data_IF_546173060351
#
_entry.id   IF_546173060351
#
_cell.length_a   1.000
_cell.length_b   1.000
_cell.length_c   1.000
_cell.angle_alpha   90.00
_cell.angle_beta   90.00
_cell.angle_gamma   90.00
#
_symmetry.space_group_name_H-M   'P 1'
#
loop_
_entity.id
_entity.type
_entity.pdbx_description
1 polymer ?
#
# COMPACT_ATOMS: atom_id res chain seq x y z
N UNK A 1 21.53 -34.49 -8.61
CA UNK A 1 22.21 -33.40 -8.97
C UNK A 1 21.61 -32.30 -8.21
N UNK A 2 22.09 -31.56 -7.51
CA UNK A 2 21.06 -30.37 -6.15
C UNK A 2 21.86 -29.53 -6.54
N UNK A 3 21.34 -28.35 -7.23
CA UNK A 3 22.20 -26.71 -7.09
C UNK A 3 21.88 -25.76 -5.98
N UNK A 4 22.00 -25.54 -5.16
CA UNK A 4 21.36 -24.64 -4.11
C UNK A 4 22.58 -23.00 -4.41
N UNK A 5 21.80 -22.53 -4.87
CA UNK A 5 22.12 -21.01 -4.82
C UNK A 5 21.53 -20.30 -3.80
N UNK A 6 22.38 -19.72 -2.86
CA UNK A 6 22.45 -18.79 -1.68
C UNK A 6 22.37 -17.08 -1.80
N UNK A 7 21.85 -16.54 -1.96
CA UNK A 7 22.05 -15.04 -2.21
C UNK A 7 21.66 -14.42 -1.03
N UNK A 8 23.20 -13.55 -0.86
CA UNK A 8 23.14 -12.68 0.48
C UNK A 8 22.63 -11.18 0.17
N UNK A 9 22.39 -10.10 0.56
CA UNK A 9 22.14 -8.74 0.23
C UNK A 9 22.97 -8.08 1.40
N UNK A 10 23.59 -7.86 1.14
CA UNK A 10 24.64 -6.93 1.82
C UNK A 10 23.97 -5.03 2.23
N UNK A 11 23.80 -4.51 3.40
CA UNK A 11 23.63 -3.37 3.40
C UNK A 11 24.65 -2.66 2.97
N UNK A 12 23.83 -1.57 2.98
CA UNK A 12 24.10 0.20 2.71
C UNK A 12 23.60 1.14 3.38
N UNK A 13 23.73 1.53 4.18
CA UNK A 13 23.20 3.25 5.43
C UNK A 13 24.03 4.25 4.72
N UNK A 14 23.29 5.11 4.49
CA UNK A 14 24.17 6.37 4.89
C UNK A 14 22.84 7.77 5.83
N UNK A 15 23.44 7.88 6.75
CA UNK A 15 23.26 8.84 7.51
C UNK A 15 23.36 10.09 7.09
N UNK A 16 22.51 11.16 6.68
CA UNK A 16 23.28 12.48 6.65
C UNK A 16 21.98 13.68 7.20
N UNK A 17 22.71 13.69 8.23
CA UNK A 17 22.22 14.80 8.78
C UNK A 17 22.80 16.13 8.64
N UNK A 18 22.32 17.47 7.91
CA UNK A 18 22.49 18.47 8.03
C UNK A 18 21.22 19.82 8.41
N UNK A 19 21.72 20.08 9.83
CA UNK A 19 20.50 21.45 9.98
C UNK A 19 21.35 22.80 9.32
N UNK A 20 20.66 23.76 8.75
CA UNK A 20 21.18 25.00 8.86
C UNK A 20 19.74 26.29 8.38
N UNK A 21 19.24 26.69 9.06
CA UNK A 21 18.52 28.23 9.18
C UNK A 21 18.75 28.92 7.43
N UNK A 22 17.59 29.07 7.09
CA UNK A 22 17.40 30.01 5.97
C UNK A 22 15.99 30.62 6.18
N UNK A 23 15.90 32.16 6.45
CA UNK A 23 14.46 32.67 6.20
C UNK A 23 14.87 33.76 5.44
N UNK A 24 13.83 33.49 4.32
CA UNK A 24 13.35 35.05 3.43
C UNK A 24 12.54 34.25 2.14
N UNK A 25 11.69 35.43 1.62
CA UNK A 25 11.09 34.66 0.75
C UNK A 25 10.73 35.65 -0.70
N UNK A 26 11.04 34.14 -1.92
CA UNK A 26 10.92 35.05 -3.11
C UNK A 26 10.35 34.12 -3.99
N UNK A 27 9.51 34.24 -4.96
CA UNK A 27 8.66 33.65 -6.31
C UNK A 27 9.62 32.70 -6.61
N UNK A 28 10.25 31.11 -7.42
CA UNK A 28 9.29 31.05 -8.95
C UNK A 28 9.03 29.49 -8.85
N UNK A 29 7.50 29.11 -9.13
CA UNK A 29 6.87 28.06 -9.34
C UNK A 29 7.88 27.56 -10.51
N UNK A 30 8.60 26.69 -10.39
CA UNK A 30 9.24 25.53 -11.00
C UNK A 30 8.92 24.02 -10.67
N UNK A 31 8.01 23.77 -11.02
CA UNK A 31 7.29 22.28 -10.97
C UNK A 31 8.35 21.13 -11.36
N UNK A 32 9.04 21.35 -11.17
CA UNK A 32 10.59 20.01 -11.46
C UNK A 32 9.77 18.93 -10.60
N UNK A 33 8.98 18.07 -11.62
CA UNK A 33 8.61 16.49 -11.33
C UNK A 33 9.63 16.00 -11.75
N UNK A 34 10.49 15.92 -10.55
CA UNK A 34 11.33 14.31 -10.02
C UNK A 34 10.20 13.67 -9.23
N UNK A 35 10.48 12.31 -9.83
CA UNK A 35 9.43 11.56 -9.65
C UNK A 35 10.11 10.32 -9.05
N UNK A 36 10.67 10.93 -7.99
CA UNK A 36 11.08 10.18 -6.70
C UNK A 36 9.97 9.58 -6.00
N UNK A 37 9.66 8.18 -6.06
CA UNK A 37 8.71 7.50 -5.53
C UNK A 37 9.44 7.10 -4.06
N UNK A 38 8.40 7.98 -3.32
CA UNK A 38 8.39 8.30 -2.02
C UNK A 38 6.96 7.64 -1.65
N UNK A 39 6.74 6.32 -1.60
CA UNK A 39 5.36 5.50 -1.25
C UNK A 39 4.87 5.98 0.04
N UNK A 40 5.02 7.30 0.13
CA UNK A 40 4.27 8.06 1.62
C UNK A 40 2.63 8.12 1.16
N UNK A 41 1.85 6.84 1.93
CA UNK A 41 1.02 7.69 2.53
C UNK A 41 -0.59 8.60 2.09
N UNK A 42 -0.49 8.89 0.65
CA UNK A 42 -1.60 9.54 -0.04
C UNK A 42 -3.26 8.76 0.50
N UNK A 43 -3.65 9.55 1.06
CA UNK A 43 -4.72 9.25 1.86
C UNK A 43 -6.12 8.77 0.05
N UNK A 44 -6.95 7.75 0.39
CA UNK A 44 -7.44 7.27 -0.57
C UNK A 44 -8.74 8.17 -0.68
N UNK A 45 -8.89 9.25 -1.34
CA UNK A 45 -9.57 10.33 -1.53
C UNK A 45 -10.68 10.27 -2.38
N UNK A 46 -11.84 11.28 -2.59
CA UNK A 46 -12.78 11.04 -4.07
C UNK A 46 -12.11 11.75 -4.93
N UNK A 47 -10.90 13.23 -4.27
CA UNK A 47 -10.75 13.82 -5.38
C UNK A 47 -9.84 13.16 -6.67
N UNK A 48 -8.83 12.32 -6.26
CA UNK A 48 -7.71 11.68 -6.86
C UNK A 48 -8.20 10.59 -8.29
N UNK A 49 -8.27 10.60 -9.38
CA UNK A 49 -8.48 10.12 -10.21
C UNK A 49 -7.84 8.93 -10.21
N UNK A 50 -8.35 7.58 -10.29
CA UNK A 50 -7.00 6.42 -10.21
C UNK A 50 -7.55 5.64 -11.83
N UNK A 51 -6.17 4.84 -12.60
CA UNK A 51 -6.71 4.29 -13.69
C UNK A 51 -6.96 3.20 -13.03
N UNK A 52 -8.04 2.42 -14.42
CA UNK A 52 -7.99 0.68 -14.19
C UNK A 52 -6.97 0.12 -13.60
N UNK A 53 -7.17 -0.79 -13.00
CA UNK A 53 -6.34 -1.70 -12.54
C UNK A 53 -5.03 -1.51 -11.26
N UNK A 54 -5.21 -0.02 -11.20
CA UNK A 54 -4.29 0.57 -9.82
C UNK A 54 -4.10 -0.28 -9.04
N UNK A 55 -3.23 -0.60 -8.21
CA UNK A 55 -3.24 -1.55 -7.45
C UNK A 55 -2.97 -1.01 -5.51
N UNK A 56 -3.57 -0.83 -4.92
CA UNK A 56 -3.16 -0.51 -3.46
C UNK A 56 -3.63 -2.05 -2.41
N UNK A 57 -2.12 -1.83 -1.75
CA UNK A 57 -1.95 -2.90 -0.79
C UNK A 57 -3.08 -2.45 0.08
N UNK A 58 -3.63 -3.72 1.12
CA UNK A 58 -4.40 -4.24 1.32
C UNK A 58 -5.93 -3.73 1.21
N UNK A 59 -5.96 -3.35 -0.16
CA UNK A 59 -7.28 -2.87 -0.61
C UNK A 59 -7.54 -3.22 -2.15
N UNK A 60 -6.80 -3.53 -2.83
CA UNK A 60 -6.80 -4.67 -4.05
C UNK A 60 -7.02 -3.68 -5.55
N UNK A 61 -7.49 -3.93 -6.21
CA UNK A 61 -7.42 -3.58 -7.74
C UNK A 61 -8.52 -2.55 -8.21
N UNK A 62 -8.08 -1.27 -8.55
CA UNK A 62 -9.20 -0.22 -8.75
C UNK A 62 -9.57 -0.29 -10.05
N UNK A 63 -11.20 -0.92 -10.04
CA UNK A 63 -11.50 -0.56 -11.71
C UNK A 63 -12.63 0.66 -11.65
N UNK A 64 -12.06 1.36 -12.94
CA UNK A 64 -12.42 2.46 -13.33
C UNK A 64 -13.77 2.84 -13.90
N UNK A 65 -14.42 2.04 -14.69
CA UNK A 65 -15.61 1.52 -14.57
C UNK A 65 -17.12 1.69 -13.83
N UNK A 66 -16.46 1.56 -12.07
CA UNK A 66 -17.06 1.03 -11.75
C UNK A 66 -17.10 1.84 -10.09
N UNK A 67 -16.01 2.61 -10.58
CA UNK A 67 -15.64 3.69 -9.38
C UNK A 67 -15.55 2.84 -7.69
N UNK A 68 -14.97 1.73 -7.81
CA UNK A 68 -14.66 1.31 -6.87
C UNK A 68 -13.55 0.01 -7.34
N UNK A 69 -13.15 -0.75 -5.42
CA UNK A 69 -11.85 -1.56 -5.28
C UNK A 69 -12.67 -3.15 -5.74
N UNK A 70 -11.37 -3.67 -5.91
CA UNK A 70 -12.02 -5.25 -5.86
C UNK A 70 -10.95 -6.24 -6.03
N UNK A 71 -10.90 -7.25 -4.58
CA UNK A 71 -9.87 -8.37 -5.18
C UNK A 71 -8.85 -8.39 -6.32
N UNK A 72 -9.79 -8.86 -7.14
CA UNK A 72 -8.89 -9.33 -8.54
C UNK A 72 -8.51 -8.14 -9.96
N UNK A 73 -7.60 -8.00 -10.73
CA UNK A 73 -7.59 -6.93 -11.66
C UNK A 73 -9.29 -6.99 -12.60
N UNK A 74 -9.32 -6.33 -13.46
CA UNK A 74 -10.34 -6.45 -14.26
C UNK A 74 -9.81 -7.02 -15.27
N UNK A 75 -10.84 -7.88 -15.53
CA UNK A 75 -10.28 -8.48 -17.00
C UNK A 75 -9.33 -9.77 -16.76
N UNK A 76 -9.21 -9.85 -15.45
CA UNK A 76 -8.29 -11.15 -14.90
C UNK A 76 -9.34 -12.78 -15.00
N UNK A 77 -8.42 -13.64 -15.80
CA UNK A 77 -9.12 -14.59 -16.40
C UNK A 77 -8.59 -15.99 -15.07
N UNK A 78 -10.03 -16.64 -14.96
CA UNK A 78 -9.65 -17.89 -14.09
C UNK A 78 -10.35 -18.86 -14.77
N UNK A 79 -9.41 -20.30 -14.78
CA UNK A 79 -9.94 -21.28 -15.85
C UNK A 79 -11.12 -21.38 -15.29
N UNK A 80 -12.18 -21.94 -15.84
CA UNK A 80 -13.56 -22.87 -15.66
C UNK A 80 -14.63 -21.24 -14.41
N UNK A 81 -14.32 -20.33 -14.82
CA UNK A 81 -14.95 -18.95 -14.50
C UNK A 81 -15.27 -17.90 -15.36
N UNK A 82 -13.99 -17.71 -16.14
CA UNK A 82 -13.94 -16.58 -17.15
C UNK A 82 -13.21 -15.34 -16.80
N UNK A 83 -13.80 -13.88 -17.11
CA UNK A 83 -13.34 -12.67 -16.60
C UNK A 83 -13.64 -12.08 -15.76
N UNK A 84 -12.98 -11.57 -14.52
CA UNK A 84 -13.75 -10.93 -13.72
C UNK A 84 -13.72 -9.47 -13.70
N UNK A 85 -14.42 -9.13 -13.54
CA UNK A 85 -15.13 -7.25 -13.61
C UNK A 85 -16.07 -7.20 -12.43
N UNK A 86 -15.70 -6.15 -11.84
CA UNK A 86 -16.96 -5.28 -11.44
C UNK A 86 -17.75 -5.94 -10.05
N UNK A 87 -17.01 -7.31 -9.66
CA UNK A 87 -17.54 -8.56 -8.64
C UNK A 87 -18.12 -9.63 -9.59
N UNK A 88 -17.98 -9.50 -10.75
CA UNK A 88 -19.07 -10.83 -11.64
C UNK A 88 -18.08 -11.51 -12.56
N UNK A 89 -18.31 -12.38 -12.99
CA UNK A 89 -17.39 -13.14 -13.88
C UNK A 89 -18.20 -13.23 -14.99
N UNK A 90 -17.55 -13.12 -16.56
CA UNK A 90 -18.10 -13.17 -17.75
C UNK A 90 -17.45 -14.20 -18.59
N UNK A 91 -17.72 -14.62 -19.11
CA UNK A 91 -17.25 -15.81 -20.37
C UNK A 91 -16.43 -14.82 -21.32
N UNK A 92 -16.22 -13.93 -21.93
CA UNK A 92 -16.00 -12.81 -22.73
C UNK A 92 -15.09 -11.31 -21.67
N UNK A 93 -14.16 -11.32 -22.41
CA UNK A 93 -13.59 -9.93 -21.81
C UNK A 93 -14.55 -8.84 -21.48
N UNK A 94 -14.78 -7.79 -20.38
CA UNK A 94 -15.60 -6.97 -20.29
C UNK A 94 -15.09 -5.80 -20.97
N UNK A 95 -15.50 -4.52 -21.70
CA UNK A 95 -14.66 -3.54 -22.56
C UNK A 95 -15.54 -2.19 -22.43
N UNK A 96 -14.86 -1.74 -21.80
CA UNK A 96 -15.25 -0.32 -21.36
C UNK A 96 -13.98 1.02 -22.16
N UNK A 97 -14.71 2.53 -22.22
CA UNK A 97 -13.92 3.58 -22.49
C UNK A 97 -13.17 4.56 -21.39
N UNK A 98 -14.10 3.57 -20.33
CA UNK A 98 -13.70 4.73 -19.24
C UNK A 98 -12.05 3.93 -18.91
N UNK A 99 -10.87 4.48 -18.88
CA UNK A 99 -9.48 4.03 -18.50
C UNK A 99 -9.23 4.75 -16.96
N UNK A 100 -9.61 6.15 -16.63
CA UNK A 100 -9.59 6.82 -15.25
C UNK A 100 -10.89 6.87 -15.00
N UNK A 101 -10.91 7.32 -13.59
CA UNK A 101 -12.68 7.51 -12.65
C UNK A 101 -11.72 8.41 -11.35
N UNK A 102 -12.62 8.43 -10.64
CA UNK A 102 -12.75 8.93 -8.91
C UNK A 102 -13.59 8.33 -8.35
N UNK A 103 -13.24 7.53 -7.68
CA UNK A 103 -13.89 6.54 -6.61
C UNK A 103 -15.46 7.03 -5.86
N UNK A 104 -16.09 6.30 -5.98
CA UNK A 104 -17.53 6.96 -4.90
C UNK A 104 -16.64 7.13 -3.25
N UNK A 105 -17.62 8.41 -3.01
CA UNK A 105 -17.37 8.71 -1.15
C UNK A 105 -17.32 7.01 -0.68
N UNK A 106 -18.49 6.07 -0.85
CA UNK A 106 -18.35 4.71 -0.20
C UNK A 106 -16.98 3.93 -0.44
N UNK A 107 -16.46 4.04 -1.48
CA UNK A 107 -15.48 3.30 -2.31
C UNK A 107 -13.96 3.82 -1.21
N UNK A 108 -14.01 5.04 -1.41
CA UNK A 108 -12.89 5.59 -1.15
C UNK A 108 -12.92 5.23 0.78
N UNK A 109 -13.80 5.25 1.38
CA UNK A 109 -13.72 5.29 2.57
C UNK A 109 -13.82 3.95 3.03
N UNK A 110 -14.02 3.06 2.46
CA UNK A 110 -13.85 1.67 2.37
C UNK A 110 -12.24 0.73 2.18
N UNK A 111 -11.77 1.26 1.22
CA UNK A 111 -10.69 1.60 0.95
C UNK A 111 -10.02 1.94 1.82
N UNK A 112 -10.09 3.25 2.39
CA UNK A 112 -9.27 4.01 3.58
C UNK A 112 -9.46 2.62 4.29
N UNK A 113 -10.18 2.47 5.13
CA UNK A 113 -10.25 1.85 6.51
C UNK A 113 -9.76 0.22 5.75
N UNK A 114 -9.82 -0.19 5.07
CA UNK A 114 -8.88 -1.65 4.68
C UNK A 114 -7.56 -1.20 4.55
N UNK A 115 -7.17 -0.26 4.00
CA UNK A 115 -5.73 0.14 4.25
C UNK A 115 -5.19 0.66 5.94
N UNK A 116 -6.07 1.41 6.54
CA UNK A 116 -5.60 1.14 8.01
C UNK A 116 -5.53 0.55 8.71
N UNK A 117 -6.27 -0.74 8.18
CA UNK A 117 -6.05 -2.20 9.22
C UNK A 117 -5.07 -3.03 9.18
N UNK A 118 -4.58 -2.85 7.55
CA UNK A 118 -3.41 -3.65 7.44
C UNK A 118 -2.49 -2.50 7.83
N UNK A 119 -2.10 -1.40 7.77
CA UNK A 119 -0.71 -0.49 8.28
C UNK A 119 -0.60 -1.21 9.89
N UNK A 120 -1.90 -1.21 10.75
CA UNK A 120 -1.96 -1.54 12.12
C UNK A 120 -2.10 -2.93 12.49
N UNK A 121 -1.98 -3.77 11.35
CA UNK A 121 -1.01 -5.24 12.10
C UNK A 121 -0.03 -5.05 11.86
N UNK A 122 0.67 -4.20 11.31
CA UNK A 122 2.25 -4.56 10.77
C UNK A 122 3.28 -3.49 12.92
N UNK A 123 2.10 -2.73 13.42
CA UNK A 123 2.30 -2.15 14.41
C UNK A 123 2.16 -2.40 15.56
N UNK A 124 1.99 -3.93 15.68
CA UNK A 124 1.57 -4.47 17.44
C UNK A 124 2.47 -5.58 16.91
N UNK A 125 3.75 -5.82 16.81
CA UNK A 125 4.58 -6.60 17.24
C UNK A 125 5.20 -5.56 18.31
N UNK A 126 4.51 -5.24 19.53
CA UNK A 126 4.71 -5.20 21.26
C UNK A 126 5.22 -6.51 21.41
N UNK A 127 7.16 -6.03 21.01
CA UNK A 127 7.52 -7.33 21.56
C UNK A 127 7.28 -7.49 22.82
N UNK A 128 6.31 -8.55 23.67
CA UNK A 128 6.98 -8.94 24.96
C UNK A 128 8.39 -8.95 25.30
N UNK A 129 9.25 -8.09 24.97
CA UNK A 129 10.45 -8.01 25.84
C UNK A 129 10.19 -8.01 27.35
N UNK A 130 9.92 -9.81 27.82
CA UNK A 130 9.85 -10.24 29.48
C UNK A 130 11.65 -9.86 30.04
N UNK A 131 11.52 -8.58 30.59
CA UNK A 131 12.59 -7.91 31.20
C UNK A 131 13.27 -9.06 32.44
N UNK A 132 14.15 -8.58 32.07
CA UNK A 132 15.40 -9.06 32.97
C UNK A 132 14.98 -9.10 34.20
N UNK A 133 14.99 -9.62 35.42
CA UNK A 133 15.04 -8.98 36.64
C UNK A 133 14.28 -10.09 37.73
N UNK A 134 13.82 -11.02 37.88
CA UNK A 134 13.43 -11.58 39.10
C UNK A 134 14.22 -13.28 39.97
N UNK A 135 15.82 -12.41 40.26
CA UNK A 135 16.73 -13.03 40.58
C UNK A 135 16.59 -12.46 42.33
N UNK A 136 15.99 -13.23 43.14
CA UNK A 136 15.94 -12.80 44.64
C UNK A 136 16.19 -14.22 45.64
N UNK A 137 16.36 -14.18 46.62
CA UNK A 137 15.63 -15.50 47.33
C UNK A 137 15.38 -15.21 48.81
N UNK A 138 15.01 -16.12 49.47
CA UNK A 138 14.82 -15.83 51.17
C UNK A 138 13.74 -16.07 51.22
N UNK A 139 12.53 -17.30 52.12
CA UNK A 139 13.40 -17.92 53.60
C UNK A 139 12.61 -17.62 54.69
N UNK A 140 11.73 -19.01 55.63
CA UNK A 140 11.69 -18.56 56.48
C UNK A 140 10.18 -18.86 56.63
N UNK A 141 9.26 -19.92 57.35
CA UNK A 141 7.96 -20.06 57.54
C UNK A 141 8.03 -21.68 57.58
#
# INVERSE_FOLDING_TARGET
MKRSTTIRLVLSGALAGSALTGCGPEETTTTASTQAVSQDVDAITTSESYTNNHHVQGVGYYHAPYHSWWPHPYNYYLPGRGYYHGGNWSDQPHSSGLTSSQPTSSAARQAQTARSATSSSGHSSAISRGGFGGSSHSGGG
#
